data_IF_674157496766
#
_entry.id   IF_674157496766
#
_cell.length_a   1.000
_cell.length_b   1.000
_cell.length_c   1.000
_cell.angle_alpha   90.00
_cell.angle_beta   90.00
_cell.angle_gamma   90.00
#
_symmetry.space_group_name_H-M   'P 1'
#
loop_
_entity.id
_entity.type
_entity.pdbx_description
1 polymer ?
#
# COMPACT_ATOMS: atom_id res chain seq x y z
N UNK A 1 3.36 -0.45 16.02
CA UNK A 1 4.11 -2.43 15.78
C UNK A 1 3.49 -3.39 16.17
N UNK A 2 2.97 -4.10 15.57
CA UNK A 2 1.77 -5.62 15.58
C UNK A 2 2.70 -6.27 16.42
N UNK A 3 2.44 -7.11 17.34
CA UNK A 3 2.89 -8.29 18.15
C UNK A 3 3.54 -9.60 17.19
N UNK A 4 4.51 -9.87 16.75
CA UNK A 4 4.94 -11.18 15.96
C UNK A 4 5.25 -12.53 16.64
N UNK A 5 5.24 -13.87 16.23
CA UNK A 5 5.86 -14.76 16.54
C UNK A 5 7.82 -14.63 16.11
N UNK A 6 8.51 -14.40 16.36
CA UNK A 6 9.75 -14.31 16.12
C UNK A 6 10.43 -15.66 14.55
N UNK A 7 9.58 -16.47 14.68
CA UNK A 7 9.75 -17.47 13.49
C UNK A 7 9.20 -17.44 12.19
N UNK A 8 7.91 -15.68 12.26
CA UNK A 8 7.66 -15.78 11.32
C UNK A 8 8.08 -14.62 10.86
N UNK A 9 9.12 -13.93 11.62
CA UNK A 9 9.80 -12.99 11.11
C UNK A 9 11.27 -13.18 10.64
N UNK A 10 11.61 -11.55 10.07
CA UNK A 10 12.88 -11.80 9.02
C UNK A 10 14.08 -11.99 9.87
N UNK A 11 15.02 -11.75 9.58
CA UNK A 11 16.34 -11.98 11.03
C UNK A 11 16.41 -10.56 11.74
N UNK A 12 16.37 -9.66 10.73
CA UNK A 12 16.97 -8.07 11.54
C UNK A 12 15.61 -7.58 12.47
N UNK A 13 14.16 -8.06 12.26
CA UNK A 13 13.00 -7.86 13.11
C UNK A 13 12.92 -9.40 14.03
N UNK A 14 13.63 -10.47 14.50
CA UNK A 14 13.61 -11.48 14.82
C UNK A 14 13.68 -10.53 16.70
N UNK A 15 14.78 -10.01 17.03
CA UNK A 15 14.87 -9.62 18.62
C UNK A 15 14.02 -8.56 18.78
N UNK A 16 12.81 -8.35 18.04
CA UNK A 16 11.56 -7.17 18.39
C UNK A 16 10.42 -7.85 18.85
N UNK A 17 10.38 -9.01 18.34
CA UNK A 17 9.27 -9.76 18.35
C UNK A 17 7.86 -9.05 18.10
N UNK A 18 8.15 -8.07 16.75
CA UNK A 18 7.15 -6.87 16.42
C UNK A 18 7.34 -6.58 14.81
N UNK A 19 6.65 -6.39 14.34
CA UNK A 19 6.47 -5.66 12.85
C UNK A 19 5.76 -4.87 12.64
N UNK A 20 7.09 -3.56 12.53
CA UNK A 20 6.48 -2.18 12.67
C UNK A 20 5.82 -2.36 10.87
N UNK A 21 5.25 -1.05 11.23
CA UNK A 21 3.96 -1.00 10.27
C UNK A 21 4.74 -0.27 8.54
N UNK A 22 6.18 0.34 8.84
CA UNK A 22 6.80 0.56 7.59
C UNK A 22 5.85 1.70 6.62
N UNK A 23 5.33 2.77 7.14
CA UNK A 23 4.95 3.92 6.51
C UNK A 23 6.27 4.37 5.62
N UNK A 24 5.90 3.93 4.03
CA UNK A 24 6.92 4.37 3.30
C UNK A 24 6.09 5.22 2.06
N UNK A 25 5.07 5.28 1.98
CA UNK A 25 4.67 6.31 0.74
C UNK A 25 2.82 6.55 1.59
N UNK A 26 2.57 7.67 1.10
CA UNK A 26 1.17 8.95 1.10
C UNK A 26 0.75 9.48 0.24
N UNK A 27 -0.31 9.33 0.02
CA UNK A 27 -0.87 10.14 -1.04
C UNK A 27 -1.83 10.58 -0.52
N UNK A 28 -2.43 11.89 -1.15
CA UNK A 28 -3.33 13.20 -1.33
C UNK A 28 -4.76 13.63 -2.00
N UNK A 29 -5.65 13.35 -2.02
CA UNK A 29 -6.62 12.89 -3.20
C UNK A 29 -6.75 14.61 -3.42
N UNK A 30 -6.66 14.74 -4.81
CA UNK A 30 -7.04 16.02 -5.24
C UNK A 30 -7.83 17.26 -4.74
N UNK A 31 -8.71 16.85 -4.11
CA UNK A 31 -9.79 17.66 -3.02
C UNK A 31 -9.61 17.79 -2.00
N UNK A 32 -7.94 17.11 -1.40
CA UNK A 32 -7.59 17.50 -0.24
C UNK A 32 -8.50 17.04 0.99
N UNK A 33 -9.43 15.89 0.89
CA UNK A 33 -9.87 15.06 1.57
C UNK A 33 -9.74 13.95 2.20
N UNK A 34 -8.53 12.84 1.52
CA UNK A 34 -8.24 11.95 1.80
C UNK A 34 -6.69 11.93 1.65
N UNK A 35 -6.33 11.23 2.48
CA UNK A 35 -5.06 10.74 2.87
C UNK A 35 -5.11 9.28 2.76
N UNK A 36 -4.25 8.73 1.95
CA UNK A 36 -3.93 7.31 1.37
C UNK A 36 -2.00 6.86 2.67
N UNK A 37 -2.19 5.82 3.39
CA UNK A 37 -0.84 5.53 4.22
C UNK A 37 -0.69 3.87 3.39
N UNK A 38 0.72 3.73 2.75
CA UNK A 38 1.21 2.63 3.18
C UNK A 38 1.99 2.13 3.83
N UNK A 39 1.16 0.99 4.90
CA UNK A 39 1.92 0.23 5.91
C UNK A 39 2.61 -1.44 4.92
N UNK A 40 3.71 -0.39 4.35
CA UNK A 40 4.42 -1.69 3.69
C UNK A 40 4.43 -3.62 4.52
N UNK A 41 5.36 -3.04 5.85
CA UNK A 41 5.66 -4.14 6.84
C UNK A 41 4.32 -5.12 7.64
N UNK A 42 3.35 -4.45 7.60
CA UNK A 42 2.21 -4.88 8.64
C UNK A 42 1.31 -5.41 7.52
N UNK A 43 1.29 -4.84 6.65
CA UNK A 43 0.53 -5.14 5.03
C UNK A 43 -0.65 -4.36 5.10
N UNK A 44 -0.94 -3.49 6.20
CA UNK A 44 -2.10 -2.61 5.79
C UNK A 44 -2.47 -1.23 5.05
N UNK A 45 -3.51 -0.95 4.54
CA UNK A 45 -3.50 -0.17 3.59
C UNK A 45 -4.61 1.17 4.38
N UNK A 46 -4.09 2.65 4.33
CA UNK A 46 -5.05 3.19 5.33
C UNK A 46 -5.51 4.29 4.94
N UNK A 47 -6.58 4.23 4.82
CA UNK A 47 -7.64 5.88 4.58
C UNK A 47 -7.72 6.79 5.79
N UNK A 48 -7.42 7.47 5.63
CA UNK A 48 -7.64 9.06 6.76
C UNK A 48 -8.66 10.20 5.50
N UNK A 49 -9.63 10.37 6.40
CA UNK A 49 -10.59 11.28 6.23
C UNK A 49 -9.60 13.03 7.07
N UNK A 50 -8.68 13.77 6.37
CA UNK A 50 -7.94 14.89 6.32
C UNK A 50 -9.12 16.44 5.86
N UNK A 51 -10.18 15.98 5.99
CA UNK A 51 -11.19 17.48 5.94
C UNK A 51 -10.89 18.71 6.90
N UNK A 52 -10.25 18.05 8.24
CA UNK A 52 -9.79 18.76 8.87
C UNK A 52 -8.34 18.10 9.38
N UNK A 53 -7.49 18.84 8.68
CA UNK A 53 -5.74 18.31 8.74
C UNK A 53 -4.90 18.60 10.39
N UNK A 54 -5.58 19.05 11.25
CA UNK A 54 -5.04 18.57 12.54
C UNK A 54 -6.11 17.76 13.20
N UNK A 55 -6.95 16.56 12.57
CA UNK A 55 -7.59 15.64 13.13
C UNK A 55 -8.42 14.90 12.42
N UNK A 56 -6.80 13.86 11.82
CA UNK A 56 -7.28 13.17 11.08
C UNK A 56 -7.96 11.84 11.23
N UNK A 57 -9.16 11.57 10.40
CA UNK A 57 -10.23 10.14 11.14
C UNK A 57 -9.93 9.38 10.08
N UNK A 58 -9.57 7.93 10.68
CA UNK A 58 -9.45 6.41 9.98
C UNK A 58 -10.74 6.55 9.33
N UNK A 59 -10.90 6.10 8.03
CA UNK A 59 -12.32 5.87 7.55
C UNK A 59 -12.23 4.37 7.04
N UNK A 60 -11.04 3.76 6.20
CA UNK A 60 -11.07 2.76 5.93
C UNK A 60 -9.77 2.20 6.47
N UNK A 61 -9.18 0.81 6.51
CA UNK A 61 -8.07 -0.49 6.63
C UNK A 61 -8.52 -1.34 5.50
N UNK A 62 -7.30 -1.99 4.92
CA UNK A 62 -7.40 -2.91 3.90
C UNK A 62 -5.97 -3.59 4.34
N UNK A 63 -6.03 -4.63 4.05
CA UNK A 63 -4.94 -5.65 4.20
C UNK A 63 -4.61 -6.62 3.27
N UNK A 64 -2.96 -6.47 2.22
CA UNK A 64 -2.76 -7.23 1.70
C UNK A 64 -1.10 -7.59 1.64
N UNK A 65 -0.52 -8.42 1.44
CA UNK A 65 0.68 -9.23 2.03
C UNK A 65 1.10 -8.92 3.26
N UNK A 66 2.34 -8.09 3.32
CA UNK A 66 2.73 -8.09 5.05
C UNK A 66 3.55 -8.95 5.41
N UNK A 67 4.50 -8.78 5.91
CA UNK A 67 5.80 -9.62 6.43
C UNK A 67 4.85 -11.02 6.92
N UNK A 68 3.93 -10.71 7.85
CA UNK A 68 3.57 -12.01 8.91
C UNK A 68 2.02 -12.64 8.16
N UNK A 69 1.50 -11.74 7.30
CA UNK A 69 0.38 -11.68 7.28
C UNK A 69 0.15 -12.48 5.89
N UNK A 70 1.05 -11.90 5.20
CA UNK A 70 1.21 -12.50 3.67
C UNK A 70 -0.60 -12.61 3.03
N UNK A 71 -1.46 -11.76 3.17
CA UNK A 71 -2.86 -11.65 2.62
C UNK A 71 -2.80 -11.85 1.40
N UNK A 72 -3.95 -12.88 0.85
CA UNK A 72 -3.80 -12.99 -0.61
C UNK A 72 -4.68 -11.67 -1.16
N UNK A 73 -4.58 -11.71 -2.48
CA UNK A 73 -5.58 -10.69 -3.28
C UNK A 73 -6.82 -11.24 -3.49
N UNK A 74 -8.12 -10.99 -3.06
CA UNK A 74 -9.17 -11.38 -3.28
C UNK A 74 -9.57 -12.20 -4.78
N UNK A 75 -8.35 -11.83 -5.85
CA UNK A 75 -8.56 -12.85 -7.07
C UNK A 75 -7.98 -14.26 -7.13
N UNK A 76 -7.09 -14.17 -6.24
CA UNK A 76 -6.34 -15.33 -6.20
C UNK A 76 -6.46 -15.70 -4.67
N UNK A 77 -7.26 -16.08 -3.95
CA UNK A 77 -7.40 -16.04 -2.19
C UNK A 77 -6.60 -17.12 -1.76
N UNK A 78 -6.11 -18.44 -2.52
CA UNK A 78 -5.48 -18.80 -2.21
C UNK A 78 -3.44 -18.63 -2.26
N UNK A 79 -3.22 -17.50 -2.74
CA UNK A 79 -1.70 -17.40 -3.51
C UNK A 79 -1.65 -16.08 -2.23
N UNK A 80 -1.03 -16.51 -1.38
CA UNK A 80 0.07 -15.65 -0.45
C UNK A 80 0.79 -14.60 -0.92
N UNK A 81 0.91 -13.44 -0.82
CA UNK A 81 1.90 -12.48 -1.08
C UNK A 81 2.75 -11.76 -0.22
N UNK A 82 3.52 -11.95 -0.83
CA UNK A 82 5.25 -11.06 -0.42
C UNK A 82 4.89 -9.51 -0.71
N UNK A 83 5.90 -8.62 0.29
CA UNK A 83 5.83 -7.44 0.10
C UNK A 83 4.39 -6.69 0.78
N UNK A 84 4.04 -5.58 1.14
CA UNK A 84 2.72 -4.49 1.18
C UNK A 84 3.23 -3.91 0.64
N UNK A 85 1.93 -2.94 0.96
CA UNK A 85 1.55 -1.64 0.10
C UNK A 85 2.99 -0.71 0.26
N UNK A 86 3.32 -0.57 -1.08
CA UNK A 86 4.14 0.53 -0.86
C UNK A 86 3.90 1.86 -1.63
N UNK A 87 4.46 2.15 -2.82
CA UNK A 87 4.06 3.45 -4.19
C UNK A 87 2.46 3.58 -4.26
N UNK A 88 1.74 4.05 -3.91
CA UNK A 88 0.62 4.64 -4.04
C UNK A 88 0.27 5.68 -4.72
N UNK A 89 -0.73 5.66 -5.92
CA UNK A 89 -1.14 6.70 -7.13
C UNK A 89 -2.53 6.76 -6.58
N UNK A 90 -2.85 7.73 -6.91
CA UNK A 90 -4.78 8.29 -6.93
C UNK A 90 -5.14 8.75 -8.14
N UNK A 91 -6.18 8.41 -8.48
CA UNK A 91 -6.77 9.32 -9.48
C UNK A 91 -7.32 10.51 -9.49
N UNK A 92 -7.24 11.54 -10.73
CA UNK A 92 -7.91 12.30 -10.18
C UNK A 92 -9.00 13.17 -10.44
N UNK A 93 -10.03 12.13 -10.34
CA UNK A 93 -11.20 12.13 -9.33
C UNK A 93 -11.62 11.44 -8.26
N UNK A 94 -10.33 10.81 -7.45
CA UNK A 94 -10.29 10.40 -6.02
C UNK A 94 -10.95 8.95 -6.40
N UNK A 95 -11.59 8.29 -7.47
CA UNK A 95 -12.06 7.08 -7.02
C UNK A 95 -11.28 5.67 -7.01
N UNK A 96 -10.05 5.94 -7.56
CA UNK A 96 -9.19 4.65 -8.41
C UNK A 96 -8.26 4.89 -7.32
N UNK A 97 -7.50 4.06 -6.75
CA UNK A 97 -6.43 3.99 -5.70
C UNK A 97 -5.21 2.93 -6.36
N UNK A 98 -4.51 3.29 -6.91
CA UNK A 98 -3.43 1.99 -7.43
C UNK A 98 -2.05 2.08 -6.41
N UNK A 99 -1.43 0.90 -6.00
CA UNK A 99 -0.02 0.29 -5.60
C UNK A 99 0.70 -0.49 -5.94
N UNK A 100 1.99 -0.81 -5.83
CA UNK A 100 2.67 -1.70 -5.78
C UNK A 100 3.24 -2.00 -4.65
N UNK A 101 4.60 -2.98 -4.95
CA UNK A 101 4.65 -3.58 -3.72
C UNK A 101 6.53 -4.00 -3.08
N UNK A 102 7.21 -2.69 -3.86
CA UNK A 102 8.69 -3.07 -3.82
C UNK A 102 9.27 -1.65 -3.48
N UNK A 103 9.66 -1.64 -2.78
CA UNK A 103 10.50 -0.71 -2.13
C UNK A 103 12.02 -0.18 -2.18
N UNK A 104 12.80 -1.09 -2.02
CA UNK A 104 13.98 -0.82 -2.51
C UNK A 104 15.01 -1.92 -2.93
N UNK A 105 15.71 -2.20 -3.83
CA UNK A 105 16.10 -3.82 -3.55
C UNK A 105 16.79 -4.93 -2.47
N UNK A 106 17.42 -3.61 -2.23
CA UNK A 106 18.61 -4.17 -0.72
C UNK A 106 17.92 -3.85 0.27
N UNK A 107 16.63 -3.45 0.33
CA UNK A 107 15.99 -3.29 1.80
C UNK A 107 14.84 -4.54 1.33
N UNK A 108 14.14 -4.86 0.68
CA UNK A 108 13.27 -6.31 -0.10
C UNK A 108 13.96 -7.48 0.34
N UNK A 109 15.40 -7.54 0.58
CA UNK A 109 16.00 -8.87 0.66
C UNK A 109 15.97 -8.76 1.97
N UNK A 110 16.18 -7.35 2.68
CA UNK A 110 16.41 -7.99 4.41
C UNK A 110 14.94 -8.29 5.20
N UNK A 111 13.84 -7.45 4.58
CA UNK A 111 12.64 -7.42 4.74
C UNK A 111 11.67 -9.20 4.36
N UNK A 112 12.21 -9.36 3.34
CA UNK A 112 11.42 -10.69 2.32
C UNK A 112 12.26 -11.14 1.65
N UNK A 113 13.17 -12.07 2.63
CA UNK A 113 14.06 -13.35 2.09
C UNK A 113 14.25 -14.06 1.06
N UNK A 114 12.74 -14.69 0.98
CA UNK A 114 12.09 -15.45 0.23
C UNK A 114 11.67 -14.83 -0.93
N UNK A 115 11.92 -12.96 -1.37
CA UNK A 115 11.52 -12.70 -2.38
C UNK A 115 10.23 -12.01 -2.46
N UNK A 116 10.17 -10.37 -2.76
CA UNK A 116 9.27 -9.77 -2.35
C UNK A 116 7.70 -9.92 -3.36
N UNK A 117 8.64 -10.54 -4.31
CA UNK A 117 7.74 -10.70 -5.60
C UNK A 117 7.30 -9.65 -6.65
N UNK A 118 6.38 -9.40 -7.52
CA UNK A 118 5.98 -8.09 -8.10
C UNK A 118 4.81 -8.23 -8.51
N UNK A 119 3.82 -6.80 -7.73
CA UNK A 119 2.44 -6.89 -8.11
C UNK A 119 1.79 -5.64 -7.83
N UNK A 120 0.97 -5.32 -8.72
CA UNK A 120 -0.17 -4.35 -8.43
C UNK A 120 -1.42 -4.58 -8.34
N UNK A 121 -1.99 -3.93 -7.20
CA UNK A 121 -3.35 -3.67 -7.24
C UNK A 121 -4.09 -2.02 -7.79
N UNK A 122 -5.61 -2.89 -7.57
CA UNK A 122 -6.34 -1.18 -8.17
C UNK A 122 -7.34 -1.49 -6.76
N UNK A 123 -7.61 -0.38 -5.88
CA UNK A 123 -8.78 -0.41 -5.38
C UNK A 123 -9.76 0.51 -5.88
N UNK A 124 -11.02 0.52 -5.28
CA UNK A 124 -11.94 1.50 -5.33
C UNK A 124 -12.02 2.03 -3.95
N UNK A 125 -12.08 3.56 -4.32
CA UNK A 125 -12.42 4.74 -3.17
C UNK A 125 -14.23 5.44 -2.98
N UNK A 126 -14.44 5.27 -2.07
CA UNK A 126 -15.89 5.61 -1.84
C UNK A 126 -15.25 7.21 -1.57
N UNK A 127 -16.37 8.32 -2.09
CA UNK A 127 -16.41 9.73 -1.78
C UNK A 127 -16.49 9.96 -0.39
N UNK A 128 -17.45 9.58 -0.04
CA UNK A 128 -18.18 9.46 1.50
C UNK A 128 -16.98 9.48 2.58
N UNK A 129 -15.86 8.03 2.13
CA UNK A 129 -15.00 7.57 2.65
C UNK A 129 -15.38 6.41 3.04
N UNK A 130 -14.09 5.19 2.68
CA UNK A 130 -14.33 3.50 2.54
C UNK A 130 -13.33 2.80 1.03
N UNK A 131 -12.60 1.86 1.04
CA UNK A 131 -11.88 1.59 0.07
C UNK A 131 -12.59 0.02 -0.04
N UNK A 132 -12.21 -0.77 -1.31
CA UNK A 132 -12.30 -2.06 -1.77
C UNK A 132 -11.48 -2.41 -2.73
N UNK A 133 -10.95 -3.74 -2.83
CA UNK A 133 -10.13 -4.25 -3.65
C UNK A 133 -10.77 -4.53 -5.14
N UNK A 134 -10.17 -3.67 -6.57
CA UNK A 134 -11.19 -4.43 -7.33
C UNK A 134 -10.47 -5.79 -7.72
N UNK A 135 -11.36 -7.07 -7.45
CA UNK A 135 -11.01 -8.22 -7.82
C UNK A 135 -10.81 -8.23 -9.26
N UNK A 136 -10.89 -7.88 -10.16
CA UNK A 136 -10.77 -8.14 -11.26
C UNK A 136 -8.99 -7.82 -11.82
N UNK A 137 -8.57 -6.60 -11.28
CA UNK A 137 -7.51 -5.96 -11.15
C UNK A 137 -6.48 -6.21 -10.48
N UNK A 138 -5.85 -7.51 -10.63
CA UNK A 138 -4.36 -7.51 -10.31
C UNK A 138 -3.37 -7.79 -10.99
N UNK A 139 -2.33 -7.58 -11.04
CA UNK A 139 -1.22 -7.49 -12.12
C UNK A 139 0.39 -7.66 -11.49
N UNK A 140 0.57 -8.82 -12.22
CA UNK A 140 2.33 -9.78 -11.38
C UNK A 140 2.76 -9.47 -12.40
N UNK A 141 3.99 -9.43 -12.24
CA UNK A 141 5.26 -9.28 -13.29
C UNK A 141 6.77 -10.54 -12.77
N UNK A 142 7.56 -10.79 -13.66
CA UNK A 142 8.69 -11.73 -13.25
C UNK A 142 9.70 -11.21 -13.72
N UNK A 143 9.64 -10.23 -14.67
CA UNK A 143 11.10 -9.47 -14.90
C UNK A 143 11.83 -8.70 -14.32
N UNK A 144 10.64 -7.91 -13.81
CA UNK A 144 11.46 -6.53 -12.88
C UNK A 144 10.44 -6.22 -11.73
N UNK A 145 10.83 -5.49 -10.57
CA UNK A 145 9.80 -4.83 -9.38
C UNK A 145 9.36 -3.72 -10.04
N UNK A 146 8.07 -4.17 -9.62
CA UNK A 146 7.62 -2.67 -9.74
C UNK A 146 7.42 -1.42 -8.89
N UNK A 147 7.28 -0.63 -9.19
CA UNK A 147 7.38 1.06 -8.08
C UNK A 147 6.70 2.34 -8.10
N UNK A 148 6.92 2.99 -8.67
CA UNK A 148 6.20 4.34 -8.87
C UNK A 148 5.33 3.49 -9.87
N UNK A 149 3.98 4.47 -10.11
CA UNK A 149 2.99 4.68 -10.94
C UNK A 149 2.59 6.04 -11.49
N UNK A 150 2.56 5.82 -12.71
CA UNK A 150 2.45 7.20 -13.68
C UNK A 150 1.07 7.58 -14.12
N UNK A 151 -0.58 7.95 -14.10
CA UNK A 151 -1.22 7.89 -14.86
C UNK A 151 -0.98 8.81 -15.86
N UNK A 152 -1.59 8.15 -17.11
CA UNK A 152 -2.10 9.17 -18.32
C UNK A 152 -2.37 10.14 -18.30
N UNK A 153 -2.64 11.71 -18.87
CA UNK A 153 -3.15 12.84 -18.24
C UNK A 153 -2.99 13.08 -16.68
N UNK A 154 -2.04 12.59 -15.72
CA UNK A 154 -1.50 13.32 -14.64
C UNK A 154 -2.66 12.48 -13.49
N UNK A 155 -1.92 12.35 -12.59
CA UNK A 155 -2.18 11.83 -11.19
C UNK A 155 -2.46 12.95 -9.53
N UNK A 156 -2.51 12.26 -8.57
CA UNK A 156 -2.35 13.00 -7.54
C UNK A 156 -1.02 13.90 -7.04
N UNK A 157 -0.08 13.01 -7.44
CA UNK A 157 1.68 13.02 -7.44
C UNK A 157 2.28 13.56 -8.12
N UNK A 158 1.44 13.52 -9.43
CA UNK A 158 2.94 13.89 -10.40
C UNK A 158 2.84 15.40 -11.11
N UNK A 159 1.38 16.16 -10.51
CA UNK A 159 1.62 17.52 -11.10
C UNK A 159 1.43 19.01 -9.75
N UNK A 160 1.38 19.79 -9.73
CA UNK A 160 0.98 21.24 -8.97
C UNK A 160 0.49 22.49 -9.65
N UNK A 161 -0.32 22.90 -9.10
CA UNK A 161 -1.56 23.82 -9.56
C UNK A 161 -0.96 25.27 -8.87
N UNK A 162 -1.48 26.30 -9.47
CA UNK A 162 -1.16 28.05 -9.82
C UNK A 162 -2.41 28.36 -9.21
N UNK A 163 -3.58 27.87 -9.13
CA UNK A 163 -5.01 28.33 -8.90
C UNK A 163 -5.43 27.41 -7.84
N UNK A 164 -6.40 28.17 -7.21
CA UNK A 164 -7.03 27.81 -6.74
C UNK A 164 -8.62 27.26 -6.71
#
# INVERSE_FOLDING_TARGET
AEPADPEKLPPMLKDFKAVPPLVTDINLSLDDKFLYVSCWGTGEFIQYDVSDPFSPKKTSSLRIGGIVNRTSHPKNPNQQLAGGPQMVEVSRDGKRIYFTNSLYAAWDEQFYPDGVGSWMVKLEADPEGGMSFDEKFFVENSDYRIHQIRLEGGDSSSDSYCFP
#
